data_IF_535760949174
#
_entry.id   IF_535760949174
#
_cell.length_a   1.000
_cell.length_b   1.000
_cell.length_c   1.000
_cell.angle_alpha   90.00
_cell.angle_beta   90.00
_cell.angle_gamma   90.00
#
_symmetry.space_group_name_H-M   'P 1'
#
loop_
_entity.id
_entity.type
_entity.pdbx_description
1 polymer ?
#
# COMPACT_ATOMS: atom_id res chain seq x y z
N UNK A 1 0.70 19.57 15.05
CA UNK A 1 0.93 18.67 14.10
C UNK A 1 2.48 18.90 13.33
N UNK A 2 3.28 19.59 14.43
CA UNK A 2 4.88 19.86 13.73
C UNK A 2 5.39 19.06 13.87
N UNK A 3 5.90 17.91 15.27
CA UNK A 3 6.72 17.04 15.55
C UNK A 3 6.86 16.03 14.00
N UNK A 4 5.77 15.35 13.83
CA UNK A 4 5.60 14.59 12.54
C UNK A 4 6.61 15.15 11.40
N UNK A 5 5.90 16.18 10.90
CA UNK A 5 6.59 17.06 9.85
C UNK A 5 7.90 18.17 10.00
N UNK A 6 8.62 17.96 11.57
CA UNK A 6 10.14 18.72 11.54
C UNK A 6 10.90 17.32 11.88
N UNK A 7 10.26 16.21 12.40
CA UNK A 7 11.48 15.43 12.93
C UNK A 7 11.44 13.70 12.21
N UNK A 8 9.96 13.72 11.52
CA UNK A 8 9.72 12.55 10.56
C UNK A 8 9.76 12.52 9.11
N UNK A 9 9.01 13.21 8.46
CA UNK A 9 8.99 13.79 7.22
C UNK A 9 9.18 14.88 7.05
N UNK A 10 10.56 15.39 7.39
CA UNK A 10 11.02 16.73 7.16
C UNK A 10 11.13 17.34 5.92
N UNK A 11 10.23 18.15 5.69
CA UNK A 11 10.62 19.25 4.44
C UNK A 11 12.45 19.29 4.18
N UNK A 12 12.55 18.97 2.67
CA UNK A 12 13.97 19.41 2.41
C UNK A 12 13.86 20.38 1.10
N UNK A 13 14.91 21.37 0.94
CA UNK A 13 14.99 22.38 -0.47
C UNK A 13 15.13 21.70 -1.23
N UNK A 14 16.08 20.50 -1.84
CA UNK A 14 16.33 19.96 -2.53
C UNK A 14 16.00 18.66 -2.94
N UNK A 15 15.50 17.88 -2.06
CA UNK A 15 14.86 16.41 -2.73
C UNK A 15 12.97 16.91 -2.12
N UNK A 16 12.46 17.82 -1.61
CA UNK A 16 11.28 18.51 -1.15
C UNK A 16 11.13 17.44 0.26
N UNK A 17 11.29 16.09 0.08
CA UNK A 17 10.91 15.12 1.84
C UNK A 17 12.86 14.82 2.06
N UNK A 18 13.11 15.24 3.22
CA UNK A 18 14.33 14.33 3.89
C UNK A 18 14.32 12.86 3.77
N UNK A 19 13.19 12.40 3.95
CA UNK A 19 13.09 11.03 4.68
C UNK A 19 11.86 10.24 4.34
N UNK A 20 11.42 9.18 3.47
CA UNK A 20 10.41 8.33 2.96
C UNK A 20 10.16 7.40 4.57
N UNK A 21 8.97 7.70 4.80
CA UNK A 21 8.37 6.85 5.44
C UNK A 21 7.57 5.46 4.68
N UNK A 22 8.32 4.21 4.60
CA UNK A 22 7.47 3.26 3.73
C UNK A 22 7.10 2.08 4.93
N UNK A 23 5.72 1.79 4.48
CA UNK A 23 5.12 0.99 5.72
C UNK A 23 4.47 -0.44 4.66
N UNK A 24 4.14 -1.35 5.37
CA UNK A 24 2.87 -2.21 5.03
C UNK A 24 2.30 -1.96 5.77
N UNK A 25 0.48 -2.08 5.08
CA UNK A 25 -0.76 -1.55 5.66
C UNK A 25 -1.43 -2.72 5.78
N UNK A 26 -1.26 -4.05 5.04
CA UNK A 26 -1.62 -5.11 5.74
C UNK A 26 -1.37 -6.40 5.21
N UNK A 27 -0.85 -7.58 6.27
CA UNK A 27 -0.62 -8.69 5.46
C UNK A 27 -2.09 -9.21 4.38
N UNK A 28 -1.56 -9.68 3.68
CA UNK A 28 -2.75 -9.77 2.84
C UNK A 28 -3.44 -11.44 2.99
N UNK A 29 -4.19 -11.69 3.58
CA UNK A 29 -5.28 -12.70 3.81
C UNK A 29 -6.78 -12.47 3.16
N UNK A 30 -6.82 -14.04 2.77
CA UNK A 30 -8.37 -14.60 1.91
C UNK A 30 -9.41 -14.02 2.53
N UNK A 31 -10.31 -13.49 2.20
CA UNK A 31 -11.45 -12.82 2.56
C UNK A 31 -12.69 -13.27 2.32
N UNK A 32 -13.10 -14.54 2.68
CA UNK A 32 -14.46 -14.80 1.96
C UNK A 32 -15.62 -14.53 2.18
N UNK A 33 -16.37 -14.71 1.66
CA UNK A 33 -17.98 -13.82 1.89
C UNK A 33 -18.84 -14.68 2.60
N UNK A 34 -18.53 -15.40 2.60
CA UNK A 34 -19.14 -16.66 3.69
C UNK A 34 -19.08 -16.34 5.20
N UNK A 35 -17.56 -15.89 5.23
CA UNK A 35 -17.11 -15.49 6.91
C UNK A 35 -17.87 -14.51 7.26
N UNK A 36 -18.32 -15.27 8.78
CA UNK A 36 -19.22 -14.32 9.39
C UNK A 36 -17.88 -13.63 10.29
N UNK A 37 -18.79 -12.20 10.23
CA UNK A 37 -17.55 -11.17 10.79
C UNK A 37 -18.13 -11.03 12.18
N UNK A 38 -17.08 -10.42 13.18
CA UNK A 38 -16.42 -10.45 13.91
C UNK A 38 -18.28 -9.39 14.12
N UNK A 39 -18.71 -9.28 15.51
CA UNK A 39 -19.88 -8.37 15.78
C UNK A 39 -19.32 -6.73 16.56
N UNK A 40 -19.75 -5.96 17.05
CA UNK A 40 -19.22 -4.69 16.94
C UNK A 40 -17.93 -4.68 18.28
N UNK A 41 -16.75 -4.48 17.89
CA UNK A 41 -15.64 -4.69 18.39
C UNK A 41 -15.48 -3.04 18.95
N UNK A 42 -14.66 -2.89 20.27
CA UNK A 42 -14.55 -1.88 20.54
C UNK A 42 -13.37 -1.08 19.56
N UNK A 43 -13.02 0.49 19.47
CA UNK A 43 -12.33 0.74 18.75
C UNK A 43 -11.13 0.70 18.97
N UNK A 44 -10.26 0.45 17.82
CA UNK A 44 -8.83 0.42 18.02
C UNK A 44 -8.22 1.89 18.38
N UNK A 45 -7.31 2.47 19.29
CA UNK A 45 -6.93 3.43 19.68
C UNK A 45 -6.02 4.07 18.27
N UNK A 46 -4.91 3.18 17.09
CA UNK A 46 -4.40 3.86 16.40
C UNK A 46 -4.00 2.70 15.17
N UNK A 47 -3.92 3.01 14.03
CA UNK A 47 -3.28 2.10 13.14
C UNK A 47 -1.98 2.86 12.13
N UNK A 48 -1.75 2.45 11.20
CA UNK A 48 -0.73 3.25 10.65
C UNK A 48 -1.63 3.70 9.29
N UNK A 49 -2.38 3.27 8.43
CA UNK A 49 -3.40 3.91 8.13
C UNK A 49 -4.44 5.23 8.32
N UNK A 50 -3.70 5.70 9.44
CA UNK A 50 -4.23 7.42 10.47
C UNK A 50 -2.94 8.52 10.11
N UNK A 51 -2.03 7.64 9.98
CA UNK A 51 -0.67 8.45 10.13
C UNK A 51 -0.73 9.83 9.25
N UNK A 52 -0.82 9.21 8.10
CA UNK A 52 -1.15 10.66 6.73
C UNK A 52 -2.07 11.68 7.56
N UNK A 53 -3.51 10.97 7.58
CA UNK A 53 -4.22 12.30 7.42
C UNK A 53 -4.22 12.81 9.29
N UNK A 54 -3.55 12.39 10.25
CA UNK A 54 -3.27 12.68 11.12
C UNK A 54 -2.06 13.99 11.17
N UNK A 55 -1.14 13.51 10.49
CA UNK A 55 0.46 14.52 10.03
C UNK A 55 0.20 15.36 8.82
N UNK A 56 -1.10 15.28 8.24
CA UNK A 56 -1.69 16.42 6.75
C UNK A 56 -0.18 15.95 5.92
N UNK A 57 0.16 14.82 5.59
CA UNK A 57 1.23 14.45 4.70
C UNK A 57 0.54 13.42 4.20
N UNK A 58 1.32 13.48 2.42
CA UNK A 58 0.88 12.67 1.21
C UNK A 58 1.11 10.76 1.62
N UNK A 59 0.48 9.94 0.95
CA UNK A 59 0.50 8.83 1.02
C UNK A 59 0.37 7.77 -0.12
N UNK A 60 0.77 7.33 -0.49
CA UNK A 60 0.69 6.57 -1.36
C UNK A 60 0.54 4.96 -1.67
N UNK A 61 -0.35 4.10 -1.96
CA UNK A 61 0.17 2.80 -2.08
C UNK A 61 0.55 2.06 -3.71
N UNK A 62 1.31 1.65 -3.74
CA UNK A 62 1.67 0.83 -4.62
C UNK A 62 1.75 -0.47 -4.33
N UNK A 63 1.61 -1.63 -5.82
CA UNK A 63 2.22 -2.97 -5.76
C UNK A 63 3.50 -3.39 -5.94
N UNK A 64 3.59 -4.07 -5.01
CA UNK A 64 5.57 -4.80 -4.94
C UNK A 64 5.00 -6.24 -5.23
N UNK A 65 4.34 -7.19 -5.45
CA UNK A 65 3.82 -8.39 -5.94
C UNK A 65 2.79 -9.09 -5.32
N UNK A 66 2.91 -10.25 -5.02
CA UNK A 66 1.96 -11.46 -4.94
C UNK A 66 2.11 -11.93 -3.79
N UNK A 67 1.09 -12.84 -3.08
CA UNK A 67 1.44 -13.57 -2.32
C UNK A 67 0.29 -14.79 -2.77
N UNK A 68 1.14 -16.45 -2.35
CA UNK A 68 -0.13 -17.42 -3.03
C UNK A 68 -0.98 -18.08 -2.10
N UNK A 69 -2.22 -18.25 -1.83
CA UNK A 69 -3.12 -18.66 -0.46
C UNK A 69 -4.07 -19.68 -2.04
N UNK A 70 -4.33 -20.80 -1.39
CA UNK A 70 -5.63 -21.79 -1.62
C UNK A 70 -6.48 -21.37 -1.46
N UNK A 71 -7.41 -21.37 -2.79
CA UNK A 71 -9.36 -20.46 -2.33
C UNK A 71 -9.86 -21.92 -2.31
N UNK A 72 -10.62 -21.50 -0.97
CA UNK A 72 -11.78 -22.64 -0.76
C UNK A 72 -13.09 -23.05 -1.73
N UNK A 73 -12.60 -21.83 -2.09
CA UNK A 73 -13.93 -21.38 -3.37
C UNK A 73 -14.06 -21.97 -4.62
N UNK A 74 -12.44 -22.33 -5.34
CA UNK A 74 -12.26 -22.29 -6.22
C UNK A 74 -11.34 -23.54 -6.47
N UNK A 75 -11.12 -24.43 -5.29
CA UNK A 75 -9.86 -25.46 -4.97
C UNK A 75 -8.57 -25.28 -6.43
N UNK A 76 -8.20 -23.99 -6.30
CA UNK A 76 -7.12 -23.56 -6.82
C UNK A 76 -6.27 -22.45 -6.06
N UNK A 77 -4.59 -22.59 -6.38
CA UNK A 77 -4.00 -21.45 -6.29
C UNK A 77 -4.32 -20.33 -6.70
N UNK A 78 -4.46 -19.49 -5.92
CA UNK A 78 -5.02 -18.28 -6.74
C UNK A 78 -3.84 -16.61 -5.45
N UNK A 79 -4.08 -15.72 -5.96
CA UNK A 79 -2.88 -14.92 -5.54
C UNK A 79 -3.61 -13.49 -4.96
N UNK A 80 -2.72 -12.79 -3.78
CA UNK A 80 -3.36 -11.88 -3.64
C UNK A 80 -2.18 -10.41 -3.48
N UNK A 81 -2.96 -9.17 -4.13
CA UNK A 81 -1.68 -8.53 -4.19
C UNK A 81 -0.90 -8.32 -2.85
N UNK A 82 0.24 -7.55 -2.61
CA UNK A 82 1.13 -7.05 -1.52
C UNK A 82 1.47 -5.40 -2.32
N UNK A 83 1.27 -4.92 -1.44
CA UNK A 83 1.30 -3.63 -1.80
C UNK A 83 2.44 -2.95 0.01
N UNK A 84 3.01 -1.90 -0.91
CA UNK A 84 3.30 -0.89 0.30
C UNK A 84 3.06 0.50 0.35
N UNK A 85 3.23 1.02 1.35
CA UNK A 85 2.58 2.61 1.25
C UNK A 85 3.73 3.41 0.98
N UNK A 86 4.07 4.33 0.57
CA UNK A 86 5.02 5.54 0.90
C UNK A 86 4.67 6.87 0.83
N UNK A 87 5.30 7.71 2.20
CA UNK A 87 4.84 8.61 2.36
C UNK A 87 5.72 9.03 2.51
N UNK A 88 5.49 10.99 2.13
CA UNK A 88 7.08 11.96 2.16
C UNK A 88 6.53 13.04 2.80
N UNK A 89 7.04 14.28 3.01
CA UNK A 89 6.74 15.26 3.95
C UNK A 89 5.41 16.15 2.90
N UNK A 90 5.02 16.77 4.12
CA UNK A 90 4.01 17.86 3.69
C UNK A 90 4.15 18.13 2.29
N UNK A 91 3.06 18.40 1.25
CA UNK A 91 3.67 19.11 0.04
C UNK A 91 4.30 18.79 -1.10
N UNK A 92 4.76 17.47 -0.99
CA UNK A 92 5.54 16.81 -1.92
C UNK A 92 5.01 15.35 -2.79
N UNK A 93 3.87 15.72 -3.08
CA UNK A 93 2.90 14.94 -3.66
C UNK A 93 4.13 14.64 -4.67
N UNK A 94 3.96 15.68 -5.64
CA UNK A 94 5.21 15.62 -6.90
C UNK A 94 6.19 14.70 -6.87
N UNK A 95 7.07 14.58 -5.97
CA UNK A 95 8.19 14.32 -5.56
C UNK A 95 7.89 12.70 -5.56
N UNK A 96 6.67 12.27 -4.89
CA UNK A 96 6.50 11.30 -4.94
C UNK A 96 5.90 10.19 -6.04
N UNK A 97 5.00 10.75 -6.62
CA UNK A 97 4.76 10.23 -8.27
C UNK A 97 5.63 10.21 -9.02
N UNK A 98 7.01 11.37 -8.85
CA UNK A 98 7.87 11.27 -9.92
C UNK A 98 8.98 9.85 -9.34
N UNK A 99 9.05 9.62 -8.13
CA UNK A 99 9.80 8.84 -7.49
C UNK A 99 8.81 6.97 -8.24
N UNK A 100 7.24 6.96 -7.87
CA UNK A 100 6.82 5.84 -8.63
C UNK A 100 6.88 5.59 -10.04
N UNK A 101 6.64 6.86 -11.11
CA UNK A 101 7.16 6.97 -12.23
C UNK A 101 8.48 6.28 -12.43
N UNK A 102 9.60 6.41 -11.87
CA UNK A 102 10.85 6.10 -11.52
C UNK A 102 11.49 4.43 -11.29
N UNK A 103 10.38 3.94 -10.90
CA UNK A 103 10.57 2.83 -9.90
C UNK A 103 9.83 2.09 -10.95
N UNK A 104 8.73 2.53 -11.97
CA UNK A 104 7.86 1.42 -12.68
C UNK A 104 8.90 1.77 -13.91
N UNK A 105 9.62 2.78 -14.28
CA UNK A 105 10.86 2.79 -15.48
C UNK A 105 12.20 1.52 -15.04
N UNK A 106 12.37 1.65 -13.64
CA UNK A 106 12.95 0.36 -13.23
C UNK A 106 12.99 -0.57 -13.28
N UNK A 107 11.68 -1.00 -13.37
CA UNK A 107 10.81 -2.19 -13.46
C UNK A 107 10.52 -2.67 -11.86
N UNK A 108 11.00 -1.92 -10.86
CA UNK A 108 10.61 -2.52 -10.04
C UNK A 108 9.38 -2.76 -9.20
N UNK A 109 8.77 -1.64 -10.18
CA UNK A 109 6.87 -1.48 -10.13
C UNK A 109 6.05 -1.97 -11.20
N UNK A 110 5.46 -2.81 -11.12
CA UNK A 110 4.53 -3.33 -12.69
C UNK A 110 3.15 -2.99 -12.33
N UNK A 111 2.71 -2.81 -13.43
CA UNK A 111 0.98 -2.17 -14.10
C UNK A 111 0.03 -3.50 -13.28
N UNK A 112 -0.65 -2.84 -12.17
CA UNK A 112 -2.05 -3.22 -11.73
C UNK A 112 -3.24 -3.28 -12.99
N UNK A 113 -3.45 -4.45 -12.86
CA UNK A 113 -4.21 -5.09 -13.92
C UNK A 113 -5.48 -5.57 -13.31
N UNK A 114 -7.01 -5.48 -13.56
CA UNK A 114 -8.43 -5.74 -13.24
C UNK A 114 -8.32 -7.29 -13.48
N UNK A 115 -8.56 -8.12 -12.31
CA UNK A 115 -9.02 -9.69 -12.07
C UNK A 115 -7.80 -10.35 -12.57
N UNK A 116 -6.12 -9.90 -12.62
CA UNK A 116 -5.42 -10.84 -12.97
C UNK A 116 -4.20 -10.99 -11.81
N UNK A 117 -3.71 -12.20 -11.66
CA UNK A 117 -2.43 -12.51 -10.81
C UNK A 117 -1.15 -10.91 -11.77
N UNK A 118 -0.59 -10.24 -10.78
CA UNK A 118 0.27 -9.27 -11.25
C UNK A 118 1.81 -10.14 -11.68
N UNK A 119 1.92 -11.52 -11.85
CA UNK A 119 2.81 -12.28 -12.03
C UNK A 119 2.60 -13.04 -13.26
N UNK A 120 1.54 -13.73 -13.15
CA UNK A 120 1.56 -14.90 -14.17
C UNK A 120 0.41 -14.75 -15.20
N UNK A 121 -0.13 -13.54 -14.72
CA UNK A 121 -1.69 -12.63 -16.02
C UNK A 121 -2.54 -14.39 -16.17
N UNK A 122 -2.98 -14.67 -15.31
CA UNK A 122 -3.76 -16.01 -15.10
C UNK A 122 -5.18 -15.56 -15.60
N UNK A 123 -6.33 -16.18 -16.85
CA UNK A 123 -7.63 -16.35 -16.99
C UNK A 123 -8.56 -15.70 -15.71
N UNK A 124 -9.43 -15.28 -15.69
CA UNK A 124 -10.45 -14.53 -14.99
C UNK A 124 -11.27 -15.56 -15.01
N UNK A 125 -11.37 -16.16 -13.77
CA UNK A 125 -12.64 -17.26 -13.44
C UNK A 125 -13.77 -17.04 -14.18
N UNK A 126 -14.62 -17.34 -14.73
CA UNK A 126 -16.04 -16.98 -14.96
C UNK A 126 -16.77 -17.77 -14.73
#
# INVERSE_FOLDING_TARGET
MDWFNTRVLAHDAESCSNNLLVYVPRTPEPVYRDTYKTGPQIPKAFSTGRISVMSETPDMVVPIGQVAYYSLITSHTEYLPVTVDLMAAKGCDGMLFSLIQDLYEAGVLGISQTGRSHVTGEEVLF
#
